data_IF_990659854100
#
_entry.id   IF_990659854100
#
_cell.length_a   1.000
_cell.length_b   1.000
_cell.length_c   1.000
_cell.angle_alpha   90.00
_cell.angle_beta   90.00
_cell.angle_gamma   90.00
#
_symmetry.space_group_name_H-M   'P 1'
#
loop_
_entity.id
_entity.type
_entity.pdbx_description
1 polymer ?
#
# COMPACT_ATOMS: atom_id res chain seq x y z
N UNK A 1 23.00 -0.06 6.99
CA UNK A 1 22.60 -1.12 6.78
C UNK A 1 22.80 -1.52 5.42
N UNK A 2 22.23 -2.73 5.34
CA UNK A 2 22.28 -3.28 4.32
C UNK A 2 21.42 -4.52 3.92
N UNK A 3 20.50 -4.63 2.99
CA UNK A 3 19.74 -5.92 2.94
C UNK A 3 20.18 -6.54 1.14
N UNK A 4 19.89 -7.70 1.46
CA UNK A 4 20.41 -8.20 -0.13
C UNK A 4 19.70 -9.50 -0.19
N UNK A 5 18.28 -9.46 -1.30
CA UNK A 5 17.88 -10.13 -1.77
C UNK A 5 18.37 -11.05 -3.08
N UNK A 6 18.37 -12.43 -3.07
CA UNK A 6 19.15 -12.99 -4.52
C UNK A 6 18.07 -13.90 -4.77
N UNK A 7 17.59 -13.60 -5.86
CA UNK A 7 16.13 -13.53 -6.77
C UNK A 7 16.51 -15.03 -7.74
N UNK A 8 17.98 -15.72 -7.47
CA UNK A 8 18.42 -16.97 -8.06
C UNK A 8 18.33 -18.29 -6.94
N UNK A 9 17.90 -18.27 -6.08
CA UNK A 9 17.51 -19.09 -5.13
C UNK A 9 15.79 -18.76 -4.30
N UNK A 10 15.20 -19.79 -4.05
CA UNK A 10 14.01 -19.38 -3.59
C UNK A 10 14.15 -18.99 -2.10
N UNK A 11 13.25 -18.31 -2.19
CA UNK A 11 13.01 -17.53 -0.75
C UNK A 11 11.65 -17.51 -0.29
N UNK A 12 11.75 -18.14 1.37
CA UNK A 12 10.28 -18.39 2.08
C UNK A 12 10.35 -16.66 2.00
N UNK A 13 8.75 -16.43 2.31
CA UNK A 13 8.05 -15.59 2.05
C UNK A 13 8.39 -14.94 3.34
N UNK A 14 8.68 -15.72 4.89
CA UNK A 14 9.36 -14.46 5.93
C UNK A 14 10.39 -13.89 5.50
N UNK A 15 11.69 -14.47 5.02
CA UNK A 15 13.05 -14.35 4.54
C UNK A 15 12.87 -12.95 3.65
N UNK A 16 12.02 -13.05 3.32
CA UNK A 16 11.84 -11.74 1.79
C UNK A 16 11.27 -10.75 2.32
N UNK A 17 10.16 -10.68 2.84
CA UNK A 17 9.72 -9.73 4.18
C UNK A 17 10.22 -9.05 4.82
N UNK A 18 11.62 -9.79 5.94
CA UNK A 18 12.28 -9.23 6.81
C UNK A 18 13.36 -8.46 5.66
N UNK A 19 13.78 -9.05 4.42
CA UNK A 19 14.79 -7.92 3.34
C UNK A 19 13.96 -7.15 3.09
N UNK A 20 12.77 -6.72 2.72
CA UNK A 20 11.59 -5.79 2.28
C UNK A 20 11.66 -4.62 3.66
N UNK A 21 11.56 -5.37 4.55
CA UNK A 21 11.25 -4.14 6.13
C UNK A 21 12.69 -3.37 5.78
N UNK A 22 13.67 -3.82 5.57
CA UNK A 22 14.60 -2.67 5.33
C UNK A 22 14.78 -1.51 4.74
N UNK A 23 13.88 -1.93 3.35
CA UNK A 23 13.84 -1.24 2.52
C UNK A 23 13.07 0.39 3.12
N UNK A 24 13.75 1.38 2.88
CA UNK A 24 13.40 2.71 3.25
C UNK A 24 12.27 3.09 1.95
N UNK A 25 10.89 3.14 2.86
CA UNK A 25 9.72 4.04 1.87
C UNK A 25 8.62 4.94 2.61
N UNK A 26 8.14 5.54 1.71
CA UNK A 26 6.96 6.37 2.36
C UNK A 26 5.71 5.45 2.55
N UNK A 27 4.59 6.29 3.45
CA UNK A 27 3.96 5.20 3.78
C UNK A 27 2.65 5.95 3.57
N UNK A 28 1.42 5.27 2.59
CA UNK A 28 0.08 6.30 2.23
C UNK A 28 -0.90 5.31 2.93
N UNK A 29 -1.72 5.79 2.98
CA UNK A 29 -3.53 5.81 3.36
C UNK A 29 -4.17 5.62 1.87
N UNK A 30 -4.36 4.43 0.84
CA UNK A 30 -5.14 4.64 -0.19
C UNK A 30 -6.43 4.64 -0.05
N UNK A 31 -7.34 5.35 -0.30
CA UNK A 31 -9.01 5.56 0.42
C UNK A 31 -9.45 5.79 -1.51
N UNK A 32 -10.98 5.21 -1.01
CA UNK A 32 -11.88 5.18 -2.08
C UNK A 32 -13.62 4.83 -1.43
N UNK A 33 -14.11 5.75 -1.55
CA UNK A 33 -15.32 6.11 -1.19
C UNK A 33 -15.47 7.04 0.07
N UNK A 34 -16.80 7.63 0.43
CA UNK A 34 -16.80 7.74 1.60
C UNK A 34 -17.88 7.47 2.91
N UNK A 35 -17.51 7.88 3.62
CA UNK A 35 -18.91 7.46 5.20
C UNK A 35 -18.66 5.74 5.06
N UNK A 36 -19.63 4.97 5.29
CA UNK A 36 -19.69 3.71 5.79
C UNK A 36 -19.49 2.59 4.48
N UNK A 37 -19.22 3.24 3.37
CA UNK A 37 -18.59 2.81 2.44
C UNK A 37 -17.39 2.62 2.03
N UNK A 38 -16.13 3.59 2.71
CA UNK A 38 -15.15 3.87 2.48
C UNK A 38 -14.23 2.73 2.52
N UNK A 39 -13.14 2.87 1.73
CA UNK A 39 -12.54 1.17 2.25
C UNK A 39 -10.92 2.28 2.27
N UNK A 40 -10.24 1.67 2.95
CA UNK A 40 -8.90 2.32 3.29
C UNK A 40 -8.36 1.55 3.56
N UNK A 41 -6.83 1.35 2.78
CA UNK A 41 -6.05 0.59 3.10
C UNK A 41 -4.05 1.46 3.35
N UNK A 42 -3.38 0.26 3.84
CA UNK A 42 -2.11 1.01 4.07
C UNK A 42 -1.13 0.69 2.78
N UNK A 43 -0.49 1.41 2.17
CA UNK A 43 0.17 0.99 1.36
C UNK A 43 2.19 1.49 1.22
N UNK A 44 2.77 0.96 0.72
CA UNK A 44 4.12 1.25 0.56
C UNK A 44 4.35 1.48 -0.62
N UNK A 45 3.83 0.71 -1.35
CA UNK A 45 4.14 0.93 -3.32
C UNK A 45 3.00 1.47 -3.41
N UNK A 46 3.93 2.61 -3.84
CA UNK A 46 3.78 3.80 -4.44
C UNK A 46 4.82 4.31 -5.03
N UNK A 47 4.71 4.22 -6.88
CA UNK A 47 5.42 4.70 -7.29
C UNK A 47 5.19 5.97 -8.49
N UNK A 48 6.06 7.13 -8.70
CA UNK A 48 5.35 8.46 -9.80
C UNK A 48 6.11 7.42 -11.07
N UNK A 49 5.26 6.63 -11.96
CA UNK A 49 5.31 6.11 -13.23
C UNK A 49 6.12 7.45 -14.14
N UNK A 50 5.07 8.86 -14.46
CA UNK A 50 5.25 9.48 -15.28
C UNK A 50 4.76 11.03 -15.12
N UNK A 51 5.58 12.16 -16.03
CA UNK A 51 4.37 13.24 -15.67
C UNK A 51 4.13 13.76 -16.86
N UNK A 52 3.82 13.25 -17.85
CA UNK A 52 3.26 13.47 -18.74
C UNK A 52 3.10 12.04 -20.20
N UNK A 53 1.95 11.12 -19.57
CA UNK A 53 0.52 11.71 -19.05
C UNK A 53 1.00 11.54 -17.46
N UNK A 54 0.13 12.31 -16.65
CA UNK A 54 0.55 12.08 -14.92
C UNK A 54 -0.03 10.54 -14.95
N UNK A 55 0.91 9.86 -14.29
CA UNK A 55 0.38 8.44 -13.48
C UNK A 55 0.91 8.26 -12.54
N UNK A 56 0.55 7.16 -11.45
CA UNK A 56 1.46 6.96 -10.71
C UNK A 56 0.32 5.26 -10.31
N UNK A 57 1.78 4.57 -10.01
CA UNK A 57 1.35 3.20 -9.74
C UNK A 57 1.57 2.59 -8.17
N UNK A 58 0.00 1.98 -8.06
CA UNK A 58 0.08 1.74 -6.62
C UNK A 58 -0.02 0.00 -6.52
N UNK A 59 0.64 -0.69 -5.59
CA UNK A 59 0.41 -1.97 -5.82
C UNK A 59 -0.61 -2.25 -4.86
N UNK A 60 -1.59 -3.41 -4.97
CA UNK A 60 -2.89 -3.30 -4.17
C UNK A 60 -2.97 -5.29 -4.52
N UNK A 61 -3.40 -5.89 -3.25
CA UNK A 61 -3.74 -7.32 -3.41
C UNK A 61 -4.97 -7.72 -4.51
N UNK A 62 -4.68 -8.31 -5.36
CA UNK A 62 -5.95 -8.85 -6.23
C UNK A 62 -7.19 -9.26 -5.76
N UNK A 63 -7.37 -9.68 -4.41
CA UNK A 63 -7.98 -10.19 -3.66
C UNK A 63 -8.29 -9.22 -2.32
N UNK A 64 -8.19 -7.89 -2.48
CA UNK A 64 -8.38 -6.99 -1.66
C UNK A 64 -9.86 -6.40 -1.70
N UNK A 65 -10.74 -5.93 -0.82
CA UNK A 65 -12.04 -5.41 -0.65
C UNK A 65 -11.42 -3.89 -1.53
N UNK A 66 -10.88 -3.16 -2.09
CA UNK A 66 -10.27 -2.05 -1.88
C UNK A 66 -10.32 -2.01 -3.67
N UNK A 67 -9.82 -3.13 -4.13
CA UNK A 67 -9.36 -3.07 -6.17
C UNK A 67 -11.31 -3.03 -6.46
N UNK A 68 -11.93 -3.73 -6.26
CA UNK A 68 -13.10 -3.80 -6.89
C UNK A 68 -14.21 -2.41 -7.04
N UNK A 69 -13.43 -1.86 -5.64
CA UNK A 69 -14.30 -0.59 -5.53
C UNK A 69 -13.63 0.33 -6.86
N UNK A 70 -12.21 0.44 -6.57
CA UNK A 70 -11.33 1.31 -7.41
C UNK A 70 -11.58 1.06 -8.56
N UNK A 71 -11.83 0.11 -9.36
CA UNK A 71 -12.32 -0.26 -10.69
C UNK A 71 -13.20 0.22 -10.86
N UNK A 72 -14.51 0.11 -10.14
CA UNK A 72 -16.12 0.39 -10.25
C UNK A 72 -16.06 2.10 -10.31
N UNK A 73 -15.18 2.67 -9.28
CA UNK A 73 -15.42 4.09 -8.88
C UNK A 73 -14.11 4.98 -10.17
N UNK A 74 -12.96 3.76 -11.48
CA UNK A 74 -12.73 4.55 -11.92
C UNK A 74 -11.39 5.46 -11.07
N UNK A 75 -11.32 5.95 -9.75
CA UNK A 75 -10.63 6.44 -8.84
C UNK A 75 -10.22 6.22 -7.55
N UNK A 76 -9.22 7.02 -6.78
CA UNK A 76 -8.71 6.92 -5.75
C UNK A 76 -7.85 7.54 -5.15
N UNK A 77 -7.68 7.95 -3.78
CA UNK A 77 -6.86 9.12 -3.49
C UNK A 77 -5.79 8.41 -2.65
N UNK A 78 -4.75 9.29 -2.88
CA UNK A 78 -3.44 8.67 -1.89
C UNK A 78 -2.85 10.05 -0.58
N UNK A 79 -3.15 9.47 0.02
CA UNK A 79 -2.74 10.39 1.74
C UNK A 79 -1.44 9.80 2.58
N UNK A 80 -0.19 10.63 2.15
CA UNK A 80 0.81 10.53 2.44
C UNK A 80 0.89 10.74 3.90
N UNK A 81 1.11 9.71 4.74
CA UNK A 81 1.19 9.87 6.38
C UNK A 81 2.89 10.59 6.62
N UNK A 82 2.51 11.05 8.03
CA UNK A 82 3.73 11.78 8.91
C UNK A 82 4.45 10.50 9.62
N UNK A 83 5.37 10.44 10.02
CA UNK A 83 6.12 9.46 11.27
C UNK A 83 4.87 10.00 12.29
N UNK A 84 4.27 10.96 12.63
CA UNK A 84 3.55 11.01 13.61
C UNK A 84 2.17 9.79 13.89
N UNK A 85 1.89 9.48 12.43
CA UNK A 85 0.60 8.96 11.93
C UNK A 85 1.02 7.10 12.03
N UNK A 86 1.84 6.76 12.79
CA UNK A 86 2.26 5.08 12.74
C UNK A 86 0.94 4.24 13.02
N UNK A 87 0.14 5.20 14.08
CA UNK A 87 -1.10 3.72 14.71
C UNK A 87 -2.29 4.35 13.26
N UNK A 88 -2.26 4.79 12.77
CA UNK A 88 -3.21 4.73 11.39
C UNK A 88 -2.78 3.76 10.27
N UNK A 89 -1.29 4.26 10.41
CA UNK A 89 -0.80 3.31 9.61
C UNK A 89 -1.05 1.95 9.71
N UNK A 90 -0.68 1.59 11.25
CA UNK A 90 -0.82 0.10 11.72
C UNK A 90 -2.33 -0.33 11.84
N UNK A 91 -3.38 0.46 11.98
CA UNK A 91 -4.67 0.32 11.36
C UNK A 91 -5.10 -0.25 10.55
N UNK A 92 -4.50 0.40 9.37
CA UNK A 92 -5.04 -0.22 7.89
C UNK A 92 -4.42 -0.38 7.36
N UNK A 93 -3.48 -1.27 8.22
CA UNK A 93 -2.42 -2.30 7.28
C UNK A 93 -2.76 -4.07 7.51
N UNK A 94 -3.83 -3.64 8.76
CA UNK A 94 -4.46 -5.03 9.41
C UNK A 94 -5.43 -6.31 8.02
N UNK A 95 -5.32 -7.40 8.08
CA UNK A 95 -5.99 -7.86 7.34
C UNK A 95 -8.04 -7.74 7.44
N UNK A 96 -8.17 -7.05 9.20
CA UNK A 96 -9.76 -6.76 9.72
C UNK A 96 -9.16 -5.49 10.18
N UNK A 97 -10.04 -4.57 9.13
CA UNK A 97 -9.80 -3.20 9.50
C UNK A 97 -11.15 -2.33 9.33
N UNK A 98 -10.79 -1.28 9.65
CA UNK A 98 -12.00 -0.38 10.52
C UNK A 98 -13.34 -0.12 8.38
N UNK A 99 -13.83 0.14 8.60
CA UNK A 99 -14.85 0.73 7.26
C UNK A 99 -15.53 2.24 7.81
N UNK A 100 -15.37 3.02 7.02
CA UNK A 100 -15.38 4.17 6.87
C UNK A 100 -15.19 5.54 7.64
#
# INVERSE_FOLDING_TARGET
MTAQVDVRIPLDSKAFRRAMGLFPTGVALITRGSGAEAEVITANSVVSVSLDPIMVLVGVRADGRIRPRIDAAGSFAINVLSAEQQELSATFGRRERPRG
#
